data_IF_015067539142
#
_entry.id   IF_015067539142
#
_cell.length_a   1.000
_cell.length_b   1.000
_cell.length_c   1.000
_cell.angle_alpha   90.00
_cell.angle_beta   90.00
_cell.angle_gamma   90.00
#
_symmetry.space_group_name_H-M   'P 1'
#
loop_
_entity.id
_entity.type
_entity.pdbx_description
1 polymer ?
#
# COMPACT_ATOMS: atom_id res chain seq x y z
N UNK A 1 23.16 42.63 12.77
CA UNK A 1 21.98 42.49 13.29
C UNK A 1 21.40 42.00 11.84
N UNK A 2 21.57 42.31 10.90
CA UNK A 2 21.10 41.29 9.78
C UNK A 2 20.50 40.20 9.97
N UNK A 3 21.75 39.09 9.81
CA UNK A 3 21.70 37.29 10.61
C UNK A 3 20.69 37.01 11.79
N UNK A 4 20.70 38.01 12.41
CA UNK A 4 19.33 37.64 13.61
C UNK A 4 18.27 37.34 12.63
N UNK A 5 18.09 38.81 12.37
CA UNK A 5 16.32 38.96 11.12
C UNK A 5 16.23 38.00 10.37
N UNK A 6 17.21 37.57 9.55
CA UNK A 6 16.93 36.23 8.58
C UNK A 6 17.09 35.12 8.98
N UNK A 7 17.52 34.97 10.32
CA UNK A 7 17.12 33.45 11.03
C UNK A 7 16.18 33.88 11.71
N UNK A 8 15.90 34.54 12.76
CA UNK A 8 14.20 34.89 12.56
C UNK A 8 12.95 34.74 11.64
N UNK A 9 13.44 35.02 10.26
CA UNK A 9 12.14 34.84 8.92
C UNK A 9 12.51 33.72 8.86
N UNK A 10 13.54 33.08 8.58
CA UNK A 10 13.59 31.00 8.52
C UNK A 10 13.08 30.73 10.02
N UNK A 11 12.87 30.99 10.37
CA UNK A 11 12.36 29.83 11.73
C UNK A 11 10.49 30.80 11.60
N UNK A 12 10.17 31.88 11.39
CA UNK A 12 8.81 31.96 11.11
C UNK A 12 8.62 31.34 10.30
N UNK A 13 9.03 31.04 8.75
CA UNK A 13 8.39 30.28 7.92
C UNK A 13 8.40 28.97 7.78
N UNK A 14 9.59 28.09 8.36
CA UNK A 14 9.50 26.79 9.11
C UNK A 14 8.26 26.39 9.85
N UNK A 15 8.09 27.53 10.93
CA UNK A 15 6.81 27.27 11.85
C UNK A 15 5.57 27.51 11.01
N UNK A 16 5.23 28.34 10.30
CA UNK A 16 3.95 28.95 9.30
C UNK A 16 3.93 27.37 8.23
N UNK A 17 5.09 26.77 8.16
CA UNK A 17 4.94 25.53 6.91
C UNK A 17 4.55 24.27 8.07
N UNK A 18 4.66 24.00 9.23
CA UNK A 18 4.85 23.05 9.96
C UNK A 18 3.33 23.58 10.68
N UNK A 19 2.70 24.48 10.40
CA UNK A 19 0.92 24.53 11.33
C UNK A 19 0.01 24.08 10.48
N UNK A 20 0.20 23.78 9.23
CA UNK A 20 -1.03 23.72 8.01
C UNK A 20 -1.22 22.15 7.64
N UNK A 21 -1.04 21.35 8.48
CA UNK A 21 -0.87 19.89 8.52
C UNK A 21 -1.98 19.01 9.25
N UNK A 22 -3.13 19.30 8.76
CA UNK A 22 -4.30 18.00 9.06
C UNK A 22 -3.43 16.85 9.58
N UNK A 23 -3.96 15.94 10.36
CA UNK A 23 -3.54 14.45 10.67
C UNK A 23 -3.01 14.07 9.59
N UNK A 24 -1.76 13.97 9.20
CA UNK A 24 -1.60 12.82 8.11
C UNK A 24 -2.35 10.88 8.40
N UNK A 25 -3.23 10.68 7.81
CA UNK A 25 -4.05 9.53 7.92
C UNK A 25 -3.61 8.15 8.38
N UNK A 26 -2.08 8.51 7.08
CA UNK A 26 -0.98 7.19 7.87
C UNK A 26 -0.11 7.44 8.72
N UNK A 27 -0.27 8.40 9.27
CA UNK A 27 0.52 8.53 11.15
C UNK A 27 -0.17 8.59 12.12
N UNK A 28 -1.55 8.24 11.91
CA UNK A 28 -2.70 8.18 12.55
C UNK A 28 -3.27 7.35 12.85
N UNK A 29 -2.83 5.63 13.26
CA UNK A 29 -2.80 4.60 13.01
C UNK A 29 -4.03 4.29 14.16
N UNK A 30 -5.10 3.53 13.22
CA UNK A 30 -6.31 2.92 14.50
C UNK A 30 -6.14 1.41 14.06
N UNK A 31 -5.30 0.42 13.65
CA UNK A 31 -4.95 -0.64 14.10
C UNK A 31 -3.58 -1.30 13.57
N UNK A 32 -3.44 -2.53 14.41
CA UNK A 32 -1.89 -2.98 14.60
C UNK A 32 -1.20 -2.68 13.15
N UNK A 33 -1.31 -3.26 11.75
CA UNK A 33 -0.81 -3.24 10.68
C UNK A 33 -0.42 -1.73 10.55
N UNK A 34 -1.59 -1.02 10.94
CA UNK A 34 -1.27 0.60 9.98
C UNK A 34 0.12 1.52 11.26
N UNK A 35 0.24 0.97 12.18
CA UNK A 35 0.64 1.12 13.43
C UNK A 35 2.58 0.15 13.21
N UNK A 36 2.35 -0.79 12.42
CA UNK A 36 3.74 -1.34 12.10
C UNK A 36 4.38 -0.37 11.34
N UNK A 37 3.60 0.18 10.02
CA UNK A 37 3.53 1.35 9.44
C UNK A 37 4.05 2.34 9.19
N UNK A 38 3.40 2.83 10.55
CA UNK A 38 3.71 4.46 10.68
C UNK A 38 5.34 4.31 11.56
N UNK A 39 5.19 3.15 12.65
CA UNK A 39 6.27 3.19 13.20
C UNK A 39 7.53 3.34 12.08
N UNK A 40 7.80 2.78 11.07
CA UNK A 40 8.89 2.49 10.01
C UNK A 40 9.12 3.90 9.39
N UNK A 41 7.61 4.30 9.06
CA UNK A 41 7.68 5.98 8.14
C UNK A 41 8.22 6.87 9.72
N UNK A 42 8.40 6.52 10.79
CA UNK A 42 9.22 7.60 11.76
C UNK A 42 10.51 7.63 11.80
N UNK A 43 10.66 6.15 12.38
CA UNK A 43 12.39 5.73 11.97
C UNK A 43 12.66 6.14 10.75
N UNK A 44 11.94 5.78 9.45
CA UNK A 44 12.93 6.32 7.98
C UNK A 44 12.83 8.54 8.33
N UNK A 45 11.96 8.67 8.79
CA UNK A 45 12.12 10.01 8.94
C UNK A 45 13.25 10.46 9.57
N UNK A 46 13.44 9.77 11.03
CA UNK A 46 14.26 10.14 12.12
C UNK A 46 15.44 9.92 11.14
N UNK A 47 15.86 8.94 10.83
CA UNK A 47 17.20 8.72 9.58
C UNK A 47 17.56 9.34 8.69
N UNK A 48 16.71 9.93 8.10
CA UNK A 48 16.78 10.73 6.68
C UNK A 48 17.23 12.40 7.59
N UNK A 49 16.35 12.66 8.68
CA UNK A 49 16.94 14.07 9.84
C UNK A 49 17.95 13.88 9.50
N UNK A 50 18.56 13.20 10.18
CA UNK A 50 20.38 12.72 10.52
C UNK A 50 21.38 13.17 9.77
N UNK A 51 20.95 12.39 8.95
CA UNK A 51 21.72 12.69 7.12
C UNK A 51 21.89 13.93 6.83
N UNK A 52 20.28 14.46 6.23
CA UNK A 52 20.10 15.77 6.11
C UNK A 52 21.02 17.17 7.30
N UNK A 53 20.96 17.06 8.63
CA UNK A 53 21.59 17.42 9.43
C UNK A 53 23.34 17.49 9.19
N UNK A 54 23.47 16.00 8.82
CA UNK A 54 24.92 15.86 8.88
C UNK A 54 25.41 16.31 7.37
N UNK A 55 25.24 16.19 6.51
CA UNK A 55 25.44 16.80 4.99
C UNK A 55 25.08 18.54 5.08
N UNK A 56 24.11 18.91 6.30
CA UNK A 56 24.38 20.60 6.19
C UNK A 56 25.14 20.86 6.90
N UNK A 57 25.52 20.16 7.99
CA UNK A 57 26.48 21.20 8.92
C UNK A 57 28.09 20.73 8.09
N UNK A 58 28.45 19.59 7.18
CA UNK A 58 29.33 19.76 6.12
C UNK A 58 29.75 20.83 5.05
N UNK A 59 28.23 20.99 5.00
CA UNK A 59 28.33 21.94 3.89
C UNK A 59 28.51 23.23 4.38
N UNK A 60 27.93 23.70 5.34
CA UNK A 60 28.09 24.81 6.32
C UNK A 60 29.48 25.32 6.92
N UNK A 61 30.20 24.01 7.33
CA UNK A 61 31.34 23.91 7.64
C UNK A 61 32.79 24.48 6.20
N UNK A 62 32.37 23.69 5.07
CA UNK A 62 33.21 23.72 3.88
C UNK A 62 33.10 25.36 3.46
N UNK A 63 31.67 25.68 2.87
CA UNK A 63 31.32 26.94 3.24
C UNK A 63 32.11 28.33 3.66
N UNK A 64 32.43 28.09 5.14
CA UNK A 64 32.68 29.21 6.24
C UNK A 64 34.56 29.22 6.17
N UNK A 65 34.97 27.91 6.35
CA UNK A 65 36.06 27.50 5.83
C UNK A 65 36.84 28.01 4.77
N UNK A 66 36.44 27.69 3.78
CA UNK A 66 37.36 27.42 2.25
C UNK A 66 36.61 29.06 2.06
N UNK A 67 35.94 29.86 2.07
CA UNK A 67 35.73 31.05 1.42
C UNK A 67 36.71 32.10 1.43
N UNK A 68 36.68 32.38 0.30
CA UNK A 68 37.45 33.44 -0.60
C UNK A 68 37.90 34.34 0.02
N UNK A 69 37.29 35.23 0.68
CA UNK A 69 37.61 36.45 1.18
C UNK A 69 38.77 36.25 2.34
N UNK A 70 39.07 35.02 2.84
CA UNK A 70 39.64 34.29 3.88
C UNK A 70 41.12 34.02 3.38
N UNK A 71 41.11 33.80 2.06
CA UNK A 71 42.59 33.44 1.70
C UNK A 71 43.40 34.20 1.23
N UNK A 72 44.85 34.28 1.18
CA UNK A 72 45.76 34.88 0.49
C UNK A 72 45.32 35.23 -1.15
N UNK A 73 46.01 36.49 -1.71
CA UNK A 73 45.30 36.48 -3.10
C UNK A 73 46.56 35.52 -4.01
N UNK A 74 47.50 35.28 -3.36
CA UNK A 74 48.21 33.93 -3.51
C UNK A 74 48.30 32.86 -3.33
N UNK A 75 46.96 32.19 -3.13
CA UNK A 75 46.69 31.01 -2.41
C UNK A 75 46.67 30.09 -3.19
N UNK A 76 47.32 29.01 -3.44
CA UNK A 76 47.42 27.67 -4.49
C UNK A 76 46.81 26.81 -3.99
N UNK A 77 45.55 26.19 -3.81
CA UNK A 77 44.98 24.71 -3.34
C UNK A 77 46.24 23.60 -3.42
N UNK A 78 46.06 22.65 -2.41
CA UNK A 78 47.13 21.65 -1.88
C UNK A 78 46.62 20.60 -2.73
N UNK A 79 47.67 20.41 -3.44
CA UNK A 79 46.95 18.95 -4.36
C UNK A 79 46.72 17.64 -3.56
N UNK A 80 45.62 17.66 -3.04
CA UNK A 80 44.84 16.74 -1.72
C UNK A 80 45.12 15.03 -2.79
N UNK A 81 45.56 14.17 -2.48
CA UNK A 81 45.76 12.88 -2.42
C UNK A 81 44.36 12.03 -1.78
N UNK A 82 43.56 11.20 -2.42
CA UNK A 82 42.19 10.50 -2.26
C UNK A 82 42.85 9.96 -0.45
N UNK A 83 41.78 9.97 -0.17
CA UNK A 83 42.22 9.37 1.34
C UNK A 83 40.73 8.11 1.96
N UNK A 84 41.69 6.85 1.88
CA UNK A 84 40.79 5.76 2.05
C UNK A 84 39.89 5.32 2.94
N UNK A 85 40.73 5.81 4.51
CA UNK A 85 39.31 5.97 5.36
C UNK A 85 37.94 6.88 5.28
N UNK A 86 38.62 8.17 4.64
CA UNK A 86 37.22 8.84 4.11
C UNK A 86 36.36 8.21 3.02
N UNK A 87 36.98 7.61 2.24
CA UNK A 87 36.60 7.08 0.99
C UNK A 87 35.60 5.64 1.20
N UNK A 88 35.88 5.13 2.53
CA UNK A 88 35.36 4.04 2.96
C UNK A 88 34.07 4.06 4.08
N UNK A 89 33.96 5.58 4.85
CA UNK A 89 33.31 5.99 5.49
C UNK A 89 32.29 6.50 4.27
N UNK A 90 32.46 7.19 3.34
CA UNK A 90 31.41 7.46 2.66
C UNK A 90 30.67 6.56 1.78
N UNK A 91 31.50 5.74 1.12
CA UNK A 91 30.82 4.10 1.11
C UNK A 91 30.13 3.66 2.05
N UNK A 92 30.97 3.19 2.98
CA UNK A 92 30.42 2.12 3.69
C UNK A 92 28.93 2.53 4.38
N UNK A 93 29.15 3.81 5.18
CA UNK A 93 27.83 4.23 5.97
C UNK A 93 26.41 4.31 4.99
N UNK A 94 26.66 4.46 3.55
CA UNK A 94 25.23 4.17 3.12
C UNK A 94 24.54 3.12 2.91
N UNK A 95 25.81 1.99 2.84
CA UNK A 95 25.74 0.63 2.51
C UNK A 95 25.10 -0.14 3.89
N UNK A 96 25.48 0.35 4.73
CA UNK A 96 25.82 -0.48 6.10
C UNK A 96 23.70 -0.13 6.13
N UNK A 97 22.68 1.59 5.55
CA UNK A 97 21.95 1.77 6.36
C UNK A 97 20.79 1.18 5.18
N UNK A 98 21.47 0.83 4.36
CA UNK A 98 20.57 -0.11 3.11
C UNK A 98 20.19 -1.12 3.56
N UNK A 99 21.24 -2.12 4.29
CA UNK A 99 21.28 -2.81 4.88
C UNK A 99 20.31 -2.90 5.87
N UNK A 100 20.32 -2.36 6.79
CA UNK A 100 19.48 -1.94 7.95
C UNK A 100 18.12 -1.85 7.23
N UNK A 101 17.91 -1.06 6.61
CA UNK A 101 16.34 -0.59 6.15
C UNK A 101 15.90 -2.15 5.34
N UNK A 102 16.80 -2.98 4.66
CA UNK A 102 16.32 -4.01 4.32
C UNK A 102 15.90 -4.78 4.81
N UNK A 103 16.43 -5.36 5.64
CA UNK A 103 16.21 -6.06 7.12
C UNK A 103 14.98 -6.07 7.86
N UNK A 104 14.72 -4.18 8.07
CA UNK A 104 13.33 -3.66 8.50
C UNK A 104 12.29 -4.25 7.85
N UNK A 105 12.33 -3.54 7.11
CA UNK A 105 11.36 -3.73 5.59
C UNK A 105 10.90 -5.66 5.14
N UNK A 106 11.53 -6.37 5.03
CA UNK A 106 11.27 -7.43 5.36
C UNK A 106 10.81 -7.73 6.33
N UNK A 107 10.94 -7.66 7.69
CA UNK A 107 10.50 -8.08 8.97
C UNK A 107 9.02 -7.38 8.79
N UNK A 108 9.29 -6.25 8.44
CA UNK A 108 7.39 -5.30 8.88
C UNK A 108 6.81 -5.90 7.52
N UNK A 109 7.31 -6.12 6.63
CA UNK A 109 5.90 -6.39 5.28
C UNK A 109 5.55 -8.09 5.85
N UNK A 110 6.40 -8.81 6.18
CA UNK A 110 5.84 -10.23 6.85
C UNK A 110 5.03 -9.81 8.28
N UNK A 111 5.27 -9.15 8.86
CA UNK A 111 4.05 -8.63 10.10
C UNK A 111 3.04 -7.95 9.23
N UNK A 112 2.77 -6.88 8.60
CA UNK A 112 1.71 -6.85 7.65
C UNK A 112 0.90 -7.73 6.72
N UNK A 113 1.59 -8.59 6.04
CA UNK A 113 0.86 -9.68 5.24
C UNK A 113 0.25 -10.49 6.17
N UNK A 114 0.56 -10.98 7.36
CA UNK A 114 0.04 -12.05 8.66
C UNK A 114 -1.14 -11.25 9.03
N UNK A 115 -2.30 -12.34 9.67
CA UNK A 115 -3.28 -11.61 10.55
C UNK A 115 -2.17 -11.04 11.69
N UNK A 116 -2.81 -10.38 12.42
CA UNK A 116 -2.01 -9.37 13.57
C UNK A 116 -1.44 -10.42 14.96
N UNK A 117 -1.42 -10.34 15.46
CA UNK A 117 -0.79 -10.86 16.52
C UNK A 117 -1.53 -11.49 17.56
N UNK A 118 -2.35 -9.91 17.90
CA UNK A 118 -2.73 -9.85 18.94
C UNK A 118 -4.71 -10.74 18.55
N UNK A 119 -4.80 -11.01 17.51
CA UNK A 119 -5.91 -11.10 16.91
C UNK A 119 -5.58 -12.76 16.21
N UNK A 120 -4.90 -13.39 16.41
CA UNK A 120 -4.42 -14.95 16.42
C UNK A 120 -4.95 -16.17 17.28
N UNK A 121 -5.95 -16.88 16.34
CA UNK A 121 -7.01 -17.27 16.67
C UNK A 121 -8.19 -17.50 17.23
N UNK A 122 -8.77 -16.08 16.51
CA UNK A 122 -10.08 -15.46 16.59
C UNK A 122 -10.79 -15.66 14.92
N UNK A 123 -11.80 -15.86 14.71
CA UNK A 123 -12.51 -16.19 13.74
C UNK A 123 -12.52 -14.47 13.00
N UNK A 124 -12.47 -14.21 11.61
CA UNK A 124 -12.31 -13.21 10.65
C UNK A 124 -13.48 -12.04 10.69
N UNK A 125 -13.86 -11.98 10.19
CA UNK A 125 -15.46 -10.87 9.69
C UNK A 125 -14.68 -11.14 8.18
N UNK A 126 -15.14 -11.62 7.34
CA UNK A 126 -14.72 -12.27 5.99
C UNK A 126 -15.20 -11.45 5.08
N UNK A 127 -15.29 -10.07 4.40
CA UNK A 127 -16.11 -9.08 3.27
C UNK A 127 -15.39 -9.24 2.08
N UNK A 128 -16.44 -9.15 1.35
CA UNK A 128 -15.35 -9.41 0.21
C UNK A 128 -15.45 -7.85 -0.74
N UNK A 129 -14.51 -7.13 -0.83
CA UNK A 129 -14.72 -5.80 -1.42
C UNK A 129 -14.40 -6.16 -2.56
N UNK A 130 -15.31 -5.91 -3.69
CA UNK A 130 -15.54 -5.80 -5.18
C UNK A 130 -15.01 -4.35 -5.27
N UNK A 131 -14.53 -3.78 -6.47
CA UNK A 131 -14.58 -2.31 -7.31
C UNK A 131 -15.66 -2.23 -8.32
N UNK A 132 -16.17 -1.62 -9.21
CA UNK A 132 -16.36 -1.41 -10.49
C UNK A 132 -16.22 -0.12 -10.37
N UNK A 133 -16.65 0.93 -12.24
CA UNK A 133 -16.15 1.99 -12.37
C UNK A 133 -16.19 3.19 -11.01
N UNK A 134 -15.76 3.21 -10.27
CA UNK A 134 -15.55 4.32 -9.44
C UNK A 134 -16.10 3.91 -8.56
N UNK A 135 -16.79 2.94 -7.78
CA UNK A 135 -17.30 1.99 -6.77
C UNK A 135 -17.04 1.26 -6.14
N UNK A 136 -16.83 0.90 -4.64
CA UNK A 136 -16.48 -0.04 -3.88
C UNK A 136 -17.96 -0.83 -3.63
N UNK A 137 -18.19 -2.33 -3.59
CA UNK A 137 -18.93 -2.72 -2.99
C UNK A 137 -18.56 -4.02 -2.09
N UNK A 138 -19.48 -3.79 -0.68
CA UNK A 138 -18.92 -4.64 0.28
C UNK A 138 -19.83 -5.33 0.63
N UNK A 139 -19.75 -7.29 0.40
CA UNK A 139 -20.52 -7.93 0.86
C UNK A 139 -20.04 -8.70 2.32
N UNK A 140 -20.91 -8.46 3.04
CA UNK A 140 -20.83 -9.19 4.31
C UNK A 140 -21.57 -10.77 4.49
N UNK A 141 -20.96 -11.98 3.62
CA UNK A 141 -22.39 -13.26 3.89
C UNK A 141 -22.39 -13.32 5.24
N UNK A 142 -21.29 -13.60 5.87
CA UNK A 142 -21.90 -13.89 7.54
C UNK A 142 -22.98 -13.13 7.88
N UNK A 143 -23.58 -11.79 7.41
CA UNK A 143 -24.26 -11.01 7.56
C UNK A 143 -25.68 -11.12 7.07
N UNK A 144 -25.81 -11.16 5.73
CA UNK A 144 -26.34 -11.25 4.78
C UNK A 144 -26.83 -10.11 3.86
N UNK A 145 -25.94 -8.78 4.09
CA UNK A 145 -25.37 -7.92 3.56
C UNK A 145 -25.26 -7.24 2.85
N UNK A 146 -25.03 -5.85 1.72
CA UNK A 146 -24.01 -5.21 1.06
C UNK A 146 -24.61 -3.99 1.04
N UNK A 147 -22.92 -3.38 1.02
CA UNK A 147 -23.07 -1.85 1.24
C UNK A 147 -22.11 -1.22 -0.21
N UNK A 148 -22.73 -0.06 -0.35
CA UNK A 148 -21.80 0.83 -1.14
C UNK A 148 -21.19 1.57 -0.90
N UNK A 149 -19.78 2.02 -1.35
CA UNK A 149 -19.45 3.40 -0.95
C UNK A 149 -19.02 3.38 0.71
N UNK A 150 -19.55 2.87 1.17
CA UNK A 150 -19.31 2.65 2.84
C UNK A 150 -18.90 0.86 3.31
N UNK A 151 -18.29 1.59 4.53
CA UNK A 151 -17.90 -0.02 5.68
C UNK A 151 -17.97 0.00 6.79
N UNK A 152 -19.09 -0.48 7.29
CA UNK A 152 -19.13 -0.81 8.74
C UNK A 152 -18.30 -1.57 9.11
N UNK A 153 -17.65 -1.94 10.27
CA UNK A 153 -16.23 -3.05 10.66
C UNK A 153 -16.58 -2.76 12.60
N UNK A 154 -16.60 -4.11 12.79
CA UNK A 154 -16.38 -4.16 13.97
C UNK A 154 -14.78 -3.69 14.75
N UNK A 155 -14.84 -3.31 16.06
CA UNK A 155 -13.24 -3.32 16.67
C UNK A 155 -13.02 -4.64 17.56
N UNK A 156 -11.75 -4.73 17.64
CA UNK A 156 -11.05 -5.89 18.42
C UNK A 156 -11.58 -7.17 17.67
N UNK A 157 -11.91 -7.64 16.47
CA UNK A 157 -12.34 -8.42 15.99
C UNK A 157 -11.24 -8.62 14.50
N UNK A 158 -10.92 -9.89 14.10
CA UNK A 158 -9.70 -9.55 12.67
C UNK A 158 -10.79 -9.62 11.37
N UNK A 159 -9.87 -8.58 10.46
CA UNK A 159 -10.72 -8.67 9.46
C UNK A 159 -10.26 -9.10 7.75
N UNK A 160 -11.15 -10.18 7.36
CA UNK A 160 -10.26 -10.76 6.00
C UNK A 160 -11.30 -10.08 4.94
N UNK A 161 -10.34 -8.80 4.33
CA UNK A 161 -11.13 -8.83 2.62
C UNK A 161 -10.63 -9.55 2.05
N UNK A 162 -11.58 -9.78 1.31
CA UNK A 162 -11.18 -10.75 -0.24
C UNK A 162 -11.89 -9.89 -1.42
N UNK A 163 -10.29 -9.34 -1.92
CA UNK A 163 -10.43 -8.07 -3.20
C UNK A 163 -10.34 -8.48 -4.22
N UNK A 164 -11.45 -8.28 -5.33
CA UNK A 164 -11.33 -8.19 -7.02
C UNK A 164 -12.19 -7.20 -7.36
N UNK A 165 -12.12 -7.09 -8.68
CA UNK A 165 -12.67 -5.96 -9.72
C UNK A 165 -13.65 -6.44 -10.66
N UNK A 166 -14.77 -5.31 -10.64
CA UNK A 166 -15.50 -6.01 -12.03
C UNK A 166 -15.02 -5.00 -13.22
N UNK A 167 -14.14 -4.24 -13.05
CA UNK A 167 -13.54 -3.29 -13.97
C UNK A 167 -12.31 -3.21 -14.09
N UNK A 168 -11.59 -2.24 -13.82
CA UNK A 168 -10.06 -1.80 -13.96
C UNK A 168 -9.63 -2.17 -12.90
N UNK A 169 -7.85 -2.90 -12.82
CA UNK A 169 -7.59 -2.73 -11.66
C UNK A 169 -7.58 -1.79 -10.96
N UNK A 170 -7.37 -1.88 -9.12
CA UNK A 170 -7.47 -0.80 -8.11
C UNK A 170 -7.00 -1.57 -7.21
N UNK A 171 -6.88 -0.78 -6.04
CA UNK A 171 -6.12 -0.58 -4.99
C UNK A 171 -7.05 -0.38 -3.84
N UNK A 172 -7.11 -1.13 -3.02
CA UNK A 172 -7.94 -1.39 -1.81
C UNK A 172 -6.84 -0.18 -0.76
N UNK A 173 -7.29 0.67 -0.12
CA UNK A 173 -6.69 1.15 1.13
C UNK A 173 -7.24 2.18 1.34
N UNK A 174 -7.18 1.60 3.21
CA UNK A 174 -7.62 2.16 4.58
C UNK A 174 -6.34 2.89 5.14
N UNK A 175 -5.56 4.03 5.09
CA UNK A 175 -4.31 4.63 5.57
C UNK A 175 -4.31 4.30 7.10
N UNK A 176 -5.44 4.29 7.93
CA UNK A 176 -5.85 3.71 9.53
C UNK A 176 -5.37 3.08 9.75
N UNK A 177 -5.81 1.88 9.17
CA UNK A 177 -5.87 0.14 9.27
C UNK A 177 -4.44 -0.66 8.74
N UNK A 178 -4.34 0.19 7.75
CA UNK A 178 -2.82 -0.74 7.11
C UNK A 178 -2.80 -0.30 5.79
N UNK A 179 -1.62 -1.28 4.88
CA UNK A 179 -1.28 -0.91 3.45
C UNK A 179 -1.98 -1.21 2.42
N UNK A 180 -2.20 -1.23 1.35
CA UNK A 180 -2.93 -1.66 -0.12
C UNK A 180 -2.61 -2.69 -0.61
N UNK A 181 -3.85 -2.90 -1.48
CA UNK A 181 -3.81 -4.24 -1.72
C UNK A 181 -4.46 -4.17 -2.99
N UNK A 182 -4.17 -5.03 -4.24
CA UNK A 182 -4.87 -4.62 -5.79
C UNK A 182 -6.35 -5.66 -5.19
N UNK A 183 -7.15 -5.02 -6.26
CA UNK A 183 -8.25 -5.62 -6.74
C UNK A 183 -8.70 -6.15 -8.23
N UNK A 184 -8.25 -6.99 -8.68
CA UNK A 184 -8.36 -7.38 -10.07
C UNK A 184 -9.43 -8.07 -10.94
N UNK A 185 -9.27 -8.10 -12.02
CA UNK A 185 -10.78 -9.09 -12.53
C UNK A 185 -11.27 -10.58 -11.99
N UNK A 186 -9.74 -11.14 -12.52
CA UNK A 186 -10.00 -12.64 -12.71
C UNK A 186 -9.59 -13.16 -11.75
N UNK A 187 -9.27 -12.60 -10.33
CA UNK A 187 -8.24 -13.07 -9.04
C UNK A 187 -8.76 -12.54 -8.11
N UNK A 188 -9.06 -13.25 -6.98
CA UNK A 188 -9.33 -12.75 -5.29
C UNK A 188 -7.64 -12.74 -4.58
N UNK A 189 -7.38 -11.21 -4.09
CA UNK A 189 -6.53 -11.40 -3.39
C UNK A 189 -7.09 -11.45 -2.05
N UNK A 190 -6.00 -11.84 -1.02
CA UNK A 190 -6.40 -11.35 0.60
C UNK A 190 -6.13 -10.77 1.17
N UNK A 191 -6.67 -9.38 1.99
CA UNK A 191 -5.79 -8.34 2.96
C UNK A 191 -6.28 -8.93 4.47
N UNK A 192 -5.53 -8.82 5.20
CA UNK A 192 -5.75 -8.92 6.86
C UNK A 192 -5.59 -7.96 7.46
N UNK A 193 -6.63 -7.18 8.15
CA UNK A 193 -6.90 -5.71 8.79
C UNK A 193 -7.54 -5.85 10.10
N UNK A 194 -7.18 -5.12 11.30
CA UNK A 194 -8.11 -5.04 12.49
C UNK A 194 -8.08 -3.44 12.85
N UNK A 195 -9.03 -3.29 13.15
CA UNK A 195 -9.15 -2.05 13.69
C UNK A 195 -9.41 -2.27 15.56
N UNK A 196 -8.56 -1.53 16.15
CA UNK A 196 -8.49 -1.48 17.67
C UNK A 196 -8.97 0.01 18.57
N UNK A 197 -9.49 0.84 17.81
CA UNK A 197 -10.20 1.96 18.29
C UNK A 197 -11.15 2.58 16.93
N UNK A 198 -12.61 2.67 17.67
CA UNK A 198 -13.76 3.06 16.83
C UNK A 198 -13.17 4.50 16.46
N UNK A 199 -13.52 4.70 15.56
CA UNK A 199 -13.77 5.98 14.82
C UNK A 199 -13.97 6.06 13.12
N UNK A 200 -14.53 6.86 12.86
CA UNK A 200 -14.75 7.58 11.47
C UNK A 200 -13.54 7.47 10.73
N UNK A 201 -13.42 6.91 9.39
CA UNK A 201 -11.72 6.84 8.30
C UNK A 201 -12.21 6.91 7.04
N UNK A 202 -11.42 6.97 6.14
CA UNK A 202 -11.64 7.29 4.91
C UNK A 202 -10.99 6.20 4.26
N UNK A 203 -11.18 5.47 3.43
CA UNK A 203 -10.82 4.19 2.13
C UNK A 203 -10.78 5.01 1.17
N UNK A 204 -10.02 4.52 0.05
CA UNK A 204 -9.92 4.61 -1.45
C UNK A 204 -9.17 3.80 -2.33
N UNK A 205 -9.78 4.40 -3.29
CA UNK A 205 -8.64 3.21 -4.79
C UNK A 205 -7.26 4.14 -4.73
N UNK A 206 -6.26 3.42 -4.31
CA UNK A 206 -5.06 3.91 -4.24
C UNK A 206 -4.24 3.72 -5.92
N UNK A 207 -4.88 2.70 -6.97
CA UNK A 207 -4.28 2.90 -8.17
C UNK A 207 -5.28 3.64 -9.51
N UNK A 208 -4.58 4.56 -10.39
CA UNK A 208 -5.10 5.01 -10.60
C UNK A 208 -6.41 4.46 -11.85
N UNK A 209 -7.64 4.43 -12.16
CA UNK A 209 -8.83 3.57 -12.61
C UNK A 209 -9.50 4.86 -13.83
N UNK A 210 -8.97 5.69 -14.06
CA UNK A 210 -9.37 6.44 -15.21
C UNK A 210 -9.82 7.42 -14.52
N UNK A 211 -11.15 8.66 -15.63
CA UNK A 211 -12.07 9.63 -15.16
C UNK A 211 -12.28 10.14 -13.70
N UNK A 212 -13.01 8.96 -13.25
CA UNK A 212 -13.36 9.20 -11.99
C UNK A 212 -12.71 8.31 -10.73
N UNK A 213 -11.72 8.12 -10.78
CA UNK A 213 -10.39 7.86 -9.67
C UNK A 213 -10.72 8.47 -8.57
N UNK A 214 -10.46 9.81 -8.77
CA UNK A 214 -10.57 10.85 -7.23
C UNK A 214 -11.56 10.95 -6.64
N UNK A 215 -12.83 10.26 -6.95
CA UNK A 215 -14.22 10.16 -6.64
C UNK A 215 -14.29 8.66 -5.92
N UNK A 216 -13.06 7.65 -6.29
CA UNK A 216 -13.43 6.34 -5.67
C UNK A 216 -13.26 6.04 -5.00
N UNK A 217 -13.75 6.51 -3.60
CA UNK A 217 -13.35 6.69 -2.17
C UNK A 217 -14.33 6.14 -1.63
N UNK A 218 -14.49 5.81 -0.13
CA UNK A 218 -15.60 5.11 0.88
C UNK A 218 -15.50 5.52 1.92
N UNK A 219 -16.60 5.74 2.78
CA UNK A 219 -16.32 5.79 4.39
C UNK A 219 -16.07 4.70 4.99
N UNK A 220 -15.54 4.49 6.17
CA UNK A 220 -15.20 3.86 7.11
C UNK A 220 -15.51 4.16 8.34
N UNK A 221 -16.38 3.26 9.11
CA UNK A 221 -16.61 3.84 10.76
C UNK A 221 -16.35 2.03 11.46
N UNK A 222 -15.11 2.35 12.42
CA UNK A 222 -15.17 1.00 13.50
C UNK A 222 -16.03 1.49 14.59
N UNK A 223 -16.41 0.61 15.15
CA UNK A 223 -17.81 0.65 16.17
C UNK A 223 -16.96 -0.68 17.18
N UNK A 224 -18.12 -0.65 18.34
CA UNK A 224 -17.62 -1.72 19.52
C UNK A 224 -19.00 -2.55 18.36
N UNK A 225 -18.63 -4.28 18.71
CA UNK A 225 -19.32 -5.07 18.38
C UNK A 225 -20.79 -4.92 18.23
N UNK A 226 -21.41 -4.63 19.50
CA UNK A 226 -22.55 -4.56 19.93
C UNK A 226 -23.52 -3.50 19.17
N UNK A 227 -22.67 -2.31 18.71
CA UNK A 227 -23.40 -1.53 17.77
C UNK A 227 -22.39 -1.89 16.37
N UNK A 228 -22.38 -3.01 16.20
CA UNK A 228 -22.24 -3.40 14.64
C UNK A 228 -23.02 -4.57 14.37
N UNK A 229 -23.49 -5.16 15.34
CA UNK A 229 -24.81 -6.17 14.90
C UNK A 229 -25.64 -5.19 15.93
N UNK A 230 -26.24 -4.18 16.26
CA UNK A 230 -27.30 -3.12 16.46
C UNK A 230 -27.68 -2.60 14.64
N UNK A 231 -26.70 -2.26 13.79
CA UNK A 231 -26.53 -1.88 12.76
C UNK A 231 -26.45 -3.22 11.57
N UNK A 232 -26.41 -4.10 12.33
CA UNK A 232 -26.71 -5.71 11.45
C UNK A 232 -28.54 -5.44 11.26
N UNK A 233 -28.78 -5.89 12.06
CA UNK A 233 -30.63 -5.86 13.08
C UNK A 233 -31.20 -4.44 12.24
N UNK A 234 -30.88 -3.53 12.19
CA UNK A 234 -31.76 -2.04 11.21
C UNK A 234 -31.17 -2.97 9.93
N UNK A 235 -30.31 -2.75 9.30
CA UNK A 235 -30.36 -3.24 7.94
C UNK A 235 -31.39 -4.60 7.32
N UNK A 236 -31.53 -5.29 8.00
CA UNK A 236 -31.85 -6.70 7.93
C UNK A 236 -33.63 -6.14 8.15
N UNK A 237 -34.14 -5.38 8.99
CA UNK A 237 -35.59 -5.10 8.83
C UNK A 237 -36.00 -3.60 8.14
N UNK A 238 -34.86 -2.56 7.41
CA UNK A 238 -35.07 -1.37 6.70
C UNK A 238 -34.60 -1.73 5.58
N UNK A 239 -33.50 -2.21 5.08
CA UNK A 239 -33.04 -2.29 3.37
C UNK A 239 -33.71 -3.33 2.73
N UNK A 240 -33.74 -2.93 1.45
CA UNK A 240 -34.39 -3.32 0.39
C UNK A 240 -33.14 -4.54 0.06
N UNK A 241 -33.51 -5.38 -0.50
CA UNK A 241 -32.90 -7.15 -1.49
C UNK A 241 -32.19 -6.42 -2.11
N UNK A 242 -30.80 -6.71 -2.87
CA UNK A 242 -30.29 -6.59 -3.48
C UNK A 242 -30.76 -7.66 -4.69
N UNK A 243 -30.76 -7.06 -5.97
CA UNK A 243 -31.47 -7.38 -7.15
C UNK A 243 -29.85 -7.96 -8.13
N UNK A 244 -30.39 -8.73 -9.04
CA UNK A 244 -29.51 -9.11 -9.77
C UNK A 244 -29.15 -7.62 -10.94
N UNK A 245 -30.47 -7.10 -11.44
CA UNK A 245 -30.65 -6.08 -12.21
C UNK A 245 -30.41 -4.63 -11.55
N UNK A 246 -30.33 -4.33 -10.30
CA UNK A 246 -29.91 -3.63 -9.40
C UNK A 246 -28.22 -3.36 -9.38
N UNK A 247 -27.87 -4.69 -9.46
CA UNK A 247 -26.39 -4.72 -9.41
C UNK A 247 -25.34 -4.60 -10.75
N UNK A 248 -26.13 -5.04 -11.47
CA UNK A 248 -25.89 -4.69 -12.97
C UNK A 248 -25.95 -3.20 -13.72
N UNK A 249 -26.95 -2.42 -12.68
CA UNK A 249 -26.73 -1.08 -13.14
C UNK A 249 -25.93 -0.03 -12.49
N UNK A 250 -25.33 -0.55 -10.69
CA UNK A 250 -24.44 -0.63 -10.06
C UNK A 250 -22.99 -0.74 -10.81
N UNK A 251 -22.57 -1.92 -11.54
CA UNK A 251 -21.75 -1.65 -12.15
C UNK A 251 -21.13 -1.28 -13.38
N UNK A 252 -22.18 -0.26 -14.29
CA UNK A 252 -22.11 0.76 -15.19
C UNK A 252 -21.29 1.95 -14.53
N UNK A 253 -20.59 2.79 -15.29
CA UNK A 253 -19.75 3.98 -15.05
C UNK A 253 -20.57 4.87 -14.17
N UNK A 254 -20.31 5.66 -13.53
CA UNK A 254 -21.00 6.71 -12.82
C UNK A 254 -20.41 6.46 -10.81
N UNK A 255 -20.62 7.84 -10.60
CA UNK A 255 -20.65 8.21 -8.98
C UNK A 255 -21.94 7.54 -8.80
N UNK A 256 -21.70 6.80 -7.47
CA UNK A 256 -23.13 6.52 -6.66
C UNK A 256 -22.87 7.09 -5.08
N UNK A 257 -24.06 7.64 -4.09
CA UNK A 257 -23.45 7.88 -2.89
C UNK A 257 -23.43 6.36 -2.11
N UNK A 258 -23.72 6.48 -0.99
CA UNK A 258 -23.86 5.34 0.02
C UNK A 258 -25.40 4.93 0.14
N UNK A 259 -25.14 3.69 -0.44
CA UNK A 259 -26.52 2.34 -0.63
C UNK A 259 -25.95 1.33 0.57
N UNK A 260 -27.37 0.70 0.94
CA UNK A 260 -27.52 -0.40 1.64
C UNK A 260 -28.49 -1.50 0.97
N UNK A 261 -27.97 -2.82 1.45
CA UNK A 261 -28.91 -3.46 0.20
C UNK A 261 -29.04 -4.92 1.72
N UNK A 262 -30.37 -5.78 1.43
CA UNK A 262 -29.97 -7.28 2.49
C UNK A 262 -30.02 -8.01 1.13
N UNK A 263 -29.42 -9.22 1.67
CA UNK A 263 -28.44 -10.39 0.31
C UNK A 263 -26.86 -9.52 -0.05
N UNK A 264 -26.36 -10.56 -0.94
CA UNK A 264 -25.40 -10.30 -1.17
C UNK A 264 -25.37 -10.19 -3.00
N UNK A 265 -24.70 -9.67 -3.88
CA UNK A 265 -24.31 -9.95 -5.14
C UNK A 265 -23.51 -11.26 -5.19
N UNK A 266 -23.09 -11.92 -4.53
CA UNK A 266 -22.39 -13.32 -4.49
C UNK A 266 -23.45 -14.60 -4.88
N UNK A 267 -24.38 -14.02 -4.86
CA UNK A 267 -25.51 -15.35 -4.72
C UNK A 267 -26.10 -15.35 -6.39
N UNK A 268 -25.56 -14.50 -7.17
CA UNK A 268 -26.04 -14.48 -8.91
C UNK A 268 -24.95 -13.94 -9.36
N UNK A 269 -23.45 -13.21 -8.75
CA UNK A 269 -22.46 -12.96 -9.79
C UNK A 269 -21.42 -12.91 -8.59
N UNK A 270 -21.01 -14.62 -8.15
CA UNK A 270 -19.43 -14.87 -7.59
C UNK A 270 -18.69 -14.34 -7.59
N UNK A 271 -17.70 -14.40 -6.81
CA UNK A 271 -16.79 -13.69 -6.79
C UNK A 271 -15.34 -14.91 -7.68
N UNK A 272 -14.61 -14.52 -8.54
CA UNK A 272 -13.72 -15.30 -9.11
C UNK A 272 -13.09 -16.22 -8.50
N UNK A 273 -13.12 -17.46 -9.29
CA UNK A 273 -12.12 -18.71 -8.96
C UNK A 273 -10.73 -18.08 -8.79
N UNK A 274 -10.12 -18.68 -7.88
CA UNK A 274 -8.73 -18.64 -8.10
C UNK A 274 -8.09 -17.45 -6.70
N UNK A 275 -7.37 -18.48 -5.45
CA UNK A 275 -6.86 -17.49 -4.74
C UNK A 275 -5.69 -16.98 -5.27
N UNK A 276 -5.40 -15.73 -4.55
CA UNK A 276 -3.60 -15.26 -5.12
C UNK A 276 -2.94 -16.57 -4.98
N UNK A 277 -2.05 -17.10 -5.69
CA UNK A 277 -0.58 -17.50 -5.53
C UNK A 277 0.08 -16.48 -4.58
N UNK A 278 0.06 -15.76 -4.01
CA UNK A 278 0.80 -14.92 -3.03
C UNK A 278 2.32 -16.12 -2.40
N UNK A 279 3.48 -16.11 -3.63
CA UNK A 279 4.31 -16.31 -2.95
C UNK A 279 4.49 -17.52 -1.71
N UNK A 280 4.00 -18.85 -2.18
CA UNK A 280 4.55 -20.12 -1.93
C UNK A 280 6.37 -20.19 -2.21
N UNK A 281 6.80 -19.46 -1.15
CA UNK A 281 8.43 -19.71 -0.87
C UNK A 281 7.99 -21.88 -0.33
N UNK A 282 8.44 -22.60 -1.72
CA UNK A 282 8.61 -24.19 -1.68
C UNK A 282 8.68 -24.59 -0.44
N UNK A 283 7.97 -25.02 -0.17
CA UNK A 283 7.97 -27.12 0.73
C UNK A 283 7.97 -27.58 -0.09
N UNK A 284 8.18 -28.13 -0.76
CA UNK A 284 8.55 -29.19 -1.72
C UNK A 284 7.99 -30.45 -1.16
N UNK A 285 7.07 -31.30 -1.12
CA UNK A 285 6.41 -32.23 -0.96
C UNK A 285 6.16 -32.97 -2.24
N UNK A 286 6.21 -33.60 -2.71
CA UNK A 286 6.40 -34.47 -3.49
C UNK A 286 5.88 -36.25 -3.05
N UNK A 287 4.59 -36.38 -3.81
CA UNK A 287 4.05 -37.66 -4.16
C UNK A 287 2.62 -37.66 -4.39
N UNK A 288 2.60 -37.67 -6.11
CA UNK A 288 1.73 -38.89 -6.53
C UNK A 288 1.77 -38.93 -7.86
N UNK A 289 2.05 -40.37 -8.08
CA UNK A 289 1.90 -41.22 -9.13
C UNK A 289 1.04 -40.73 -9.96
N UNK A 290 1.25 -40.65 -11.62
CA UNK A 290 0.02 -41.29 -12.40
C UNK A 290 0.91 -41.74 -13.69
N UNK A 291 0.93 -42.91 -14.29
CA UNK A 291 1.20 -43.28 -15.11
C UNK A 291 0.49 -42.37 -16.58
N UNK A 292 1.52 -42.45 -17.65
CA UNK A 292 1.73 -42.83 -19.21
C UNK A 292 0.58 -42.15 -20.12
N UNK A 293 1.32 -41.58 -20.70
CA UNK A 293 1.40 -41.92 -22.37
C UNK A 293 2.77 -40.68 -23.41
N UNK A 294 3.11 -41.66 -24.08
CA UNK A 294 4.25 -41.23 -24.58
C UNK A 294 3.79 -40.73 -26.14
N UNK A 295 3.82 -39.78 -26.52
CA UNK A 295 3.98 -39.18 -28.12
C UNK A 295 5.32 -38.53 -28.09
N UNK A 296 5.85 -38.99 -28.89
CA UNK A 296 7.28 -38.87 -29.78
C UNK A 296 6.53 -37.75 -31.20
N UNK A 297 7.24 -36.57 -30.61
CA UNK A 297 7.38 -35.77 -32.15
C UNK A 297 8.96 -35.23 -32.21
N UNK A 298 9.12 -36.09 -33.61
CA UNK A 298 10.54 -35.81 -34.26
C UNK A 298 10.87 -34.23 -34.65
N UNK A 299 12.04 -33.76 -34.22
CA UNK A 299 12.68 -33.09 -34.75
C UNK A 299 13.62 -33.32 -35.75
N UNK A 300 13.24 -33.00 -37.15
CA UNK A 300 13.95 -32.88 -38.55
C UNK A 300 14.57 -31.90 -38.17
N UNK A 301 15.75 -31.75 -38.56
CA UNK A 301 16.65 -30.37 -38.72
C UNK A 301 17.35 -30.10 -40.35
N UNK A 302 17.11 -29.13 -40.51
CA UNK A 302 17.25 -28.34 -42.16
C UNK A 302 17.75 -27.00 -41.86
N UNK A 303 19.30 -27.50 -42.00
CA UNK A 303 20.39 -26.50 -42.13
C UNK A 303 20.40 -25.75 -43.88
N UNK A 304 20.09 -24.76 -43.99
CA UNK A 304 20.70 -24.51 -45.40
C UNK A 304 21.59 -22.41 -45.24
N UNK A 305 22.33 -22.67 -45.29
CA UNK A 305 23.19 -21.03 -46.00
C UNK A 305 23.04 -20.95 -46.83
N UNK A 306 22.81 -19.70 -47.36
CA UNK A 306 23.55 -19.22 -48.29
C UNK A 306 23.57 -17.67 -48.41
N UNK A 307 24.54 -16.41 -48.18
CA UNK A 307 25.33 -15.95 -49.28
C UNK A 307 24.76 -14.53 -49.46
N UNK A 308 25.48 -13.71 -49.03
CA UNK A 308 25.56 -12.46 -49.72
C UNK A 308 25.03 -11.68 -51.17
N UNK A 309 25.08 -10.74 -51.50
CA UNK A 309 25.48 -9.60 -52.04
C UNK A 309 24.49 -8.33 -52.12
N UNK A 310 24.84 -7.42 -51.71
CA UNK A 310 25.55 -6.18 -53.14
C UNK A 310 24.26 -6.12 -53.72
N UNK A 311 23.81 -4.55 -53.50
CA UNK A 311 23.51 -2.97 -54.31
C UNK A 311 23.07 -2.09 -54.42
N UNK A 312 23.74 -1.24 -53.87
CA UNK A 312 22.76 0.16 -54.71
C UNK A 312 21.68 0.57 -55.17
N UNK A 313 20.57 1.61 -54.87
CA UNK A 313 20.47 3.18 -55.16
C UNK A 313 20.05 4.11 -53.99
#
# INVERSE_FOLDING_TARGET
MRTKWVLLAILSTIVNVLSGCKSLAVLDPKGPQAQTQANVIWLSIAIMAVIVIVVCAILVFVLTKYRDSKLPKDYEPPYIEGNHVVETIIVGVPILIVIFFSVVSVISNNKVEATPEGYKGQDPLVIYASSSDWKWHFSYPENDIETVNYLYIPTNRPLQFKLYSFGPITSFWIPQLGGQKYAMSNMVTTLHLAADESGEMMGRNANFSGKGFAENTFHVEAMSQDKFDEWVKEVKETAKPITEVRFNELLKPGHEGQLTFTGTHLDFSPAPEGENAGHHHGSSDSNTNSSGEHMEHDHKSSNSKEKSAHNHE
#
